data_IF_328125804875
#
_entry.id   IF_328125804875
#
_cell.length_a   1.000
_cell.length_b   1.000
_cell.length_c   1.000
_cell.angle_alpha   90.00
_cell.angle_beta   90.00
_cell.angle_gamma   90.00
#
_symmetry.space_group_name_H-M   'P 1'
#
loop_
_entity.id
_entity.type
_entity.pdbx_description
1 polymer ?
#
# COMPACT_ATOMS: atom_id res chain seq x y z
N UNK A 1 -0.53 16.94 19.46
CA UNK A 1 0.11 17.77 20.25
C UNK A 1 1.62 17.99 19.35
N UNK A 2 2.07 19.27 19.12
CA UNK A 2 3.50 19.12 18.19
C UNK A 2 4.54 18.57 19.45
N UNK A 3 5.94 18.14 18.88
CA UNK A 3 7.21 18.18 18.98
C UNK A 3 7.82 19.35 19.62
N UNK A 4 8.43 19.72 20.30
CA UNK A 4 9.22 20.83 20.69
C UNK A 4 9.99 21.05 19.74
N UNK A 5 11.40 21.27 19.04
CA UNK A 5 12.57 21.77 18.13
C UNK A 5 13.22 20.72 19.38
N UNK A 6 13.62 21.06 20.54
CA UNK A 6 14.57 19.93 21.15
C UNK A 6 14.41 18.25 20.98
N UNK A 7 12.72 18.10 20.88
CA UNK A 7 12.44 16.95 20.73
C UNK A 7 12.71 16.44 19.21
N UNK A 8 12.21 17.18 18.24
CA UNK A 8 12.38 16.81 17.30
C UNK A 8 14.11 16.72 16.58
N UNK A 9 14.96 17.77 17.30
CA UNK A 9 16.48 17.35 17.28
C UNK A 9 17.00 16.20 17.36
N UNK A 10 16.19 15.44 18.69
CA UNK A 10 16.53 14.54 19.59
C UNK A 10 16.41 12.89 18.74
N UNK A 11 15.10 13.24 18.11
CA UNK A 11 14.45 12.41 17.42
C UNK A 11 15.67 11.97 15.93
N UNK A 12 15.45 13.05 15.03
CA UNK A 12 16.51 13.06 14.18
C UNK A 12 17.78 12.56 14.68
N UNK A 13 18.26 12.89 15.60
CA UNK A 13 19.66 12.29 15.71
C UNK A 13 19.66 11.06 15.66
N UNK A 14 18.73 10.68 16.77
CA UNK A 14 18.25 8.83 17.24
C UNK A 14 18.75 8.06 15.87
N UNK A 15 17.62 8.53 14.75
CA UNK A 15 17.50 7.85 13.53
C UNK A 15 18.63 7.87 12.78
N UNK A 16 19.19 8.87 12.58
CA UNK A 16 20.39 9.02 12.08
C UNK A 16 21.68 8.08 12.38
N UNK A 17 21.48 8.28 13.72
CA UNK A 17 22.36 7.36 14.73
C UNK A 17 22.39 5.80 14.62
N UNK A 18 21.44 5.70 14.52
CA UNK A 18 21.20 3.99 14.30
C UNK A 18 21.11 3.72 12.53
N UNK A 19 20.69 4.21 11.62
CA UNK A 19 21.18 4.45 10.58
C UNK A 19 22.15 4.00 9.85
N UNK A 20 23.41 4.79 10.63
CA UNK A 20 24.94 5.36 10.32
C UNK A 20 25.49 3.71 11.21
N UNK A 21 25.22 3.34 12.37
CA UNK A 21 25.97 2.33 13.37
C UNK A 21 24.96 1.30 13.26
N UNK A 22 24.07 0.73 12.99
CA UNK A 22 23.36 -0.42 13.40
C UNK A 22 22.77 -0.94 14.81
N UNK A 23 22.96 0.29 15.73
CA UNK A 23 22.61 0.20 17.29
C UNK A 23 22.22 1.10 17.68
N UNK A 24 21.19 1.98 18.71
CA UNK A 24 20.63 3.11 19.35
C UNK A 24 21.87 3.58 20.29
N UNK A 25 21.77 5.09 20.38
CA UNK A 25 22.90 5.62 20.86
C UNK A 25 22.42 5.65 22.62
N UNK A 26 23.65 6.06 23.33
CA UNK A 26 23.64 5.94 24.72
C UNK A 26 22.71 7.73 24.96
N UNK A 27 22.30 7.75 26.65
CA UNK A 27 21.51 9.02 27.06
C UNK A 27 22.71 10.66 26.86
N UNK A 28 24.20 10.08 27.19
CA UNK A 28 24.97 10.62 27.00
C UNK A 28 25.57 11.42 25.16
N UNK A 29 25.51 10.34 24.68
CA UNK A 29 25.34 10.59 23.05
C UNK A 29 24.40 11.48 22.49
N UNK A 30 23.24 11.23 23.18
CA UNK A 30 21.92 12.12 22.81
C UNK A 30 22.12 13.44 23.37
N UNK A 31 22.60 13.38 24.80
CA UNK A 31 23.06 14.38 25.16
C UNK A 31 23.64 15.32 24.64
N UNK A 32 24.94 14.97 23.92
CA UNK A 32 26.15 15.59 23.02
C UNK A 32 25.77 15.94 21.76
N UNK A 33 24.95 15.01 21.09
CA UNK A 33 24.31 15.86 20.14
C UNK A 33 23.11 16.65 20.30
N UNK A 34 22.76 17.11 20.87
CA UNK A 34 22.02 18.06 21.30
C UNK A 34 22.31 19.01 22.47
N UNK A 35 23.39 19.26 22.57
CA UNK A 35 24.14 20.45 23.17
C UNK A 35 23.21 20.07 24.72
N UNK A 36 22.92 19.08 25.70
CA UNK A 36 22.58 18.78 26.91
C UNK A 36 23.45 18.10 27.11
N UNK A 37 23.93 18.77 28.93
CA UNK A 37 25.19 18.18 29.77
C UNK A 37 24.32 16.96 30.72
N UNK A 38 22.98 17.70 31.36
CA UNK A 38 22.27 16.73 31.88
C UNK A 38 21.72 16.04 31.06
N UNK A 39 21.86 14.18 31.90
CA UNK A 39 21.47 13.48 31.70
C UNK A 39 19.86 13.03 32.33
N UNK A 40 19.29 13.64 33.10
CA UNK A 40 18.10 13.91 33.60
C UNK A 40 17.07 14.53 32.77
N UNK A 41 18.05 15.83 32.38
CA UNK A 41 16.99 16.79 31.12
C UNK A 41 16.92 15.50 29.87
N UNK A 42 17.58 14.64 29.60
CA UNK A 42 17.71 13.95 28.37
C UNK A 42 16.59 13.25 28.60
N UNK A 43 16.59 12.17 29.63
CA UNK A 43 15.81 10.93 30.10
C UNK A 43 14.51 12.02 30.62
N UNK A 44 13.94 13.43 31.05
CA UNK A 44 12.89 13.85 30.94
C UNK A 44 12.25 13.75 29.25
N UNK A 45 12.66 14.58 28.49
CA UNK A 45 12.45 14.58 27.17
C UNK A 45 12.23 13.19 26.43
N UNK A 46 13.28 12.35 26.66
CA UNK A 46 12.63 10.46 25.98
C UNK A 46 11.37 10.27 27.00
N UNK A 47 11.12 10.42 27.99
CA UNK A 47 10.00 9.78 28.75
C UNK A 47 8.51 10.68 27.90
N UNK A 48 8.78 11.98 27.37
CA UNK A 48 8.41 12.62 26.71
C UNK A 48 7.29 11.99 25.24
N UNK A 49 8.69 11.80 24.35
CA UNK A 49 8.87 11.20 23.37
C UNK A 49 8.42 9.88 23.85
N UNK A 50 8.64 8.88 24.47
CA UNK A 50 7.65 7.43 25.05
C UNK A 50 6.60 7.95 24.84
N UNK A 51 5.92 8.97 26.09
CA UNK A 51 4.37 9.28 25.76
C UNK A 51 3.74 9.59 24.82
N UNK A 52 4.69 10.37 23.81
CA UNK A 52 3.91 10.54 22.55
C UNK A 52 4.02 9.58 21.80
N UNK A 53 4.75 8.59 21.92
CA UNK A 53 4.48 7.08 21.25
C UNK A 53 5.51 7.27 20.04
N UNK A 54 6.88 8.28 19.83
CA UNK A 54 7.42 8.59 18.91
C UNK A 54 8.65 7.30 18.87
N UNK A 55 9.13 6.96 20.54
CA UNK A 55 9.85 5.64 21.15
C UNK A 55 9.52 5.04 21.75
N UNK A 56 9.59 3.84 22.45
CA UNK A 56 9.79 2.57 23.19
C UNK A 56 11.64 2.79 23.86
N UNK A 57 11.60 2.85 24.84
CA UNK A 57 12.95 2.18 25.83
C UNK A 57 12.52 1.64 26.74
N UNK A 58 13.61 0.80 27.07
CA UNK A 58 13.91 0.62 28.98
C UNK A 58 15.41 0.70 29.48
N UNK A 59 14.84 1.57 30.29
CA UNK A 59 15.71 2.95 31.14
C UNK A 59 16.97 1.85 31.55
N UNK A 60 16.72 0.52 32.39
CA UNK A 60 17.77 -0.71 32.42
C UNK A 60 18.85 -1.21 31.64
N UNK A 61 18.74 -1.27 30.38
CA UNK A 61 19.48 -1.44 29.45
C UNK A 61 20.34 -0.69 28.94
N UNK A 62 21.18 -0.42 28.98
CA UNK A 62 22.25 0.87 27.74
C UNK A 62 22.28 0.80 26.50
N UNK A 63 21.58 1.30 25.85
CA UNK A 63 21.07 1.67 24.55
C UNK A 63 19.91 0.90 24.30
N UNK A 64 18.95 1.05 25.36
CA UNK A 64 17.82 0.34 25.19
C UNK A 64 16.22 1.14 24.51
N UNK A 65 16.99 2.46 23.85
CA UNK A 65 16.44 2.90 23.10
C UNK A 65 15.37 2.23 21.78
N UNK A 66 14.10 2.13 21.73
CA UNK A 66 14.09 1.83 19.88
C UNK A 66 13.05 2.74 19.59
N UNK A 67 13.40 3.36 18.38
CA UNK A 67 12.09 4.37 17.96
C UNK A 67 11.38 3.47 17.37
N UNK A 68 9.58 4.22 17.31
CA UNK A 68 8.63 3.60 16.98
C UNK A 68 8.64 4.48 15.57
N UNK A 69 8.66 3.89 14.54
CA UNK A 69 8.10 4.10 13.28
C UNK A 69 6.56 4.46 12.97
N UNK A 70 6.76 5.79 13.42
CA UNK A 70 4.97 6.39 13.34
C UNK A 70 4.86 6.85 11.97
N UNK A 71 5.88 6.88 11.24
CA UNK A 71 6.00 7.48 9.24
C UNK A 71 5.57 5.64 8.90
N UNK A 72 5.98 4.98 9.49
CA UNK A 72 6.25 3.76 8.72
C UNK A 72 4.29 3.22 8.96
N UNK A 73 3.39 3.53 8.40
CA UNK A 73 1.97 3.45 8.54
C UNK A 73 1.79 2.22 7.75
N UNK A 74 2.27 1.50 8.01
CA UNK A 74 1.42 0.09 7.53
C UNK A 74 -0.19 -0.14 6.77
N UNK A 75 -0.33 -0.49 5.75
CA UNK A 75 -1.89 -1.13 5.13
C UNK A 75 -1.64 -2.44 5.28
N UNK A 76 -2.91 -3.35 5.56
CA UNK A 76 -2.97 -4.79 5.39
C UNK A 76 -4.12 -4.73 4.25
N UNK A 77 -3.52 -5.47 3.16
CA UNK A 77 -4.02 -5.19 2.17
C UNK A 77 -4.35 -7.17 1.69
N UNK A 78 -6.00 -7.26 1.83
CA UNK A 78 -6.83 -8.57 1.83
C UNK A 78 -6.14 -9.00 0.42
N UNK A 79 -5.71 -10.18 -0.21
CA UNK A 79 -6.22 -10.87 -1.42
C UNK A 79 -7.08 -11.57 -1.44
N UNK A 80 -7.63 -11.47 -2.28
CA UNK A 80 -9.31 -11.29 -2.63
C UNK A 80 -9.53 -12.62 -3.54
N UNK A 81 -8.59 -13.29 -4.17
CA UNK A 81 -8.15 -14.45 -5.13
C UNK A 81 -7.57 -14.00 -6.13
N UNK A 82 -8.14 -14.98 -7.42
CA UNK A 82 -7.37 -14.47 -8.55
C UNK A 82 -7.97 -14.45 -9.29
N UNK A 83 -7.50 -13.59 -11.10
CA UNK A 83 -8.50 -13.03 -11.75
C UNK A 83 -8.00 -13.72 -12.79
N UNK A 84 -9.86 -15.07 -13.12
CA UNK A 84 -9.76 -15.84 -13.73
C UNK A 84 -11.74 -15.93 -14.13
N UNK A 85 -11.59 -16.43 -15.03
CA UNK A 85 -13.02 -16.93 -15.90
C UNK A 85 -13.62 -17.32 -14.53
N UNK A 86 -15.15 -17.15 -14.88
CA UNK A 86 -16.17 -17.81 -13.59
C UNK A 86 -17.05 -17.10 -12.68
N UNK A 87 -16.83 -16.60 -11.57
CA UNK A 87 -17.37 -15.10 -11.11
C UNK A 87 -16.75 -14.09 -10.77
N UNK A 88 -17.11 -12.66 -10.67
CA UNK A 88 -17.00 -11.43 -10.24
C UNK A 88 -16.32 -12.18 -8.69
N UNK A 89 -15.12 -11.42 -8.52
CA UNK A 89 -14.89 -10.88 -7.62
C UNK A 89 -15.28 -9.85 -6.18
N UNK A 90 -15.22 -10.39 -5.27
CA UNK A 90 -15.86 -9.69 -4.13
C UNK A 90 -15.10 -8.98 -3.72
N UNK A 91 -16.14 -7.90 -4.22
CA UNK A 91 -15.51 -6.37 -4.06
C UNK A 91 -15.76 -5.58 -2.16
N UNK A 92 -14.59 -5.22 -2.21
CA UNK A 92 -14.68 -4.45 -0.66
C UNK A 92 -16.48 -3.59 -0.25
N UNK A 93 -16.56 -4.26 0.49
CA UNK A 93 -18.01 -3.14 0.70
C UNK A 93 -17.58 -2.59 2.13
N UNK A 94 -19.11 -1.89 2.45
CA UNK A 94 -18.22 -0.75 3.97
C UNK A 94 -18.03 -1.66 4.96
N UNK A 95 -18.32 -3.18 5.35
CA UNK A 95 -18.52 -4.13 6.15
C UNK A 95 -17.09 -4.94 5.41
N UNK A 96 -16.34 -5.11 4.76
CA UNK A 96 -15.06 -5.58 4.43
C UNK A 96 -14.06 -5.99 5.40
N UNK A 97 -13.97 -5.60 6.62
CA UNK A 97 -13.47 -6.06 7.96
C UNK A 97 -14.10 -7.06 8.53
N UNK A 98 -14.88 -7.57 7.93
CA UNK A 98 -15.71 -9.38 9.03
C UNK A 98 -15.47 -9.98 8.02
N UNK A 99 -14.73 -10.04 6.60
CA UNK A 99 -14.36 -10.77 6.18
C UNK A 99 -13.20 -11.81 6.42
N UNK A 100 -13.26 -12.45 7.12
CA UNK A 100 -12.16 -13.72 7.35
C UNK A 100 -10.93 -14.00 6.07
N UNK A 101 -9.66 -13.13 5.29
CA UNK A 101 -9.33 -13.15 4.19
C UNK A 101 -8.24 -13.82 4.78
N UNK A 102 -8.20 -15.07 4.93
CA UNK A 102 -6.71 -15.80 5.28
C UNK A 102 -5.97 -15.50 4.56
N UNK A 103 -5.58 -14.58 3.58
CA UNK A 103 -4.08 -14.37 2.63
C UNK A 103 -4.30 -12.68 2.48
N UNK A 104 -2.72 -12.20 3.32
CA UNK A 104 -3.06 -10.76 2.98
C UNK A 104 -1.67 -10.17 2.93
N UNK A 105 -1.53 -8.95 2.14
CA UNK A 105 -0.07 -8.71 2.01
C UNK A 105 -0.38 -7.48 2.78
N UNK A 106 1.02 -6.82 3.55
CA UNK A 106 1.51 -5.96 4.28
C UNK A 106 2.48 -4.61 4.00
N UNK A 107 1.80 -3.64 3.20
CA UNK A 107 2.39 -2.49 2.40
C UNK A 107 2.46 -1.42 3.24
N UNK A 108 3.53 -0.45 2.88
CA UNK A 108 4.00 0.71 3.20
C UNK A 108 2.36 2.17 2.60
N UNK A 109 2.46 2.78 3.09
CA UNK A 109 1.60 3.81 2.96
C UNK A 109 2.37 4.49 1.59
N UNK A 110 3.97 4.50 1.52
CA UNK A 110 4.28 5.00 0.32
C UNK A 110 4.06 4.50 -0.80
N UNK A 111 3.66 3.31 -0.96
CA UNK A 111 3.22 2.55 -1.83
C UNK A 111 1.99 2.59 -2.22
N UNK A 112 1.60 2.59 -1.05
CA UNK A 112 0.10 3.03 -1.42
C UNK A 112 -1.24 3.96 -0.73
N UNK A 113 -0.56 4.74 -1.47
CA UNK A 113 -0.92 6.35 -1.28
C UNK A 113 -2.43 6.94 -1.27
N UNK A 114 -3.29 6.21 -1.90
CA UNK A 114 -4.39 6.04 -1.97
C UNK A 114 -5.51 5.85 -1.02
N UNK A 115 -6.31 6.52 -0.55
CA UNK A 115 -7.69 6.96 0.65
C UNK A 115 -8.65 6.05 0.30
N UNK A 116 -9.46 5.09 0.72
CA UNK A 116 -10.30 4.13 0.65
C UNK A 116 -9.77 2.74 0.81
N UNK A 117 -11.08 2.02 0.06
CA UNK A 117 -11.14 0.52 0.53
C UNK A 117 -10.01 -0.01 -0.95
N UNK A 118 -8.94 -0.73 -0.31
CA UNK A 118 -7.94 -1.47 -1.53
C UNK A 118 -8.09 -2.60 -1.30
N UNK A 119 -7.87 -3.71 -2.15
CA UNK A 119 -7.53 -4.90 -1.96
C UNK A 119 -6.63 -5.38 -2.97
N UNK A 120 -6.26 -7.22 -2.75
CA UNK A 120 -5.37 -7.43 -4.14
C UNK A 120 -5.53 -8.28 -4.67
N UNK A 121 -5.16 -8.95 -5.92
CA UNK A 121 -5.58 -10.04 -6.98
C UNK A 121 -4.48 -10.47 -7.41
N UNK A 122 -4.15 -11.48 -7.12
CA UNK A 122 -3.33 -12.76 -8.30
C UNK A 122 -3.49 -12.62 -9.54
N UNK A 123 -2.21 -12.04 -10.65
CA UNK A 123 -3.18 -12.20 -11.87
C UNK A 123 -2.67 -13.64 -12.59
N UNK A 124 -3.93 -13.89 -13.56
CA UNK A 124 -3.55 -15.32 -14.36
C UNK A 124 -3.58 -15.21 -15.69
N UNK A 125 -2.47 -15.73 -16.67
CA UNK A 125 -2.57 -15.28 -17.86
C UNK A 125 -1.43 -14.12 -18.22
N UNK A 126 -1.08 -13.75 -19.78
CA UNK A 126 -0.55 -12.80 -20.14
C UNK A 126 -1.14 -12.13 -20.77
N UNK A 127 -2.47 -11.86 -21.01
CA UNK A 127 -3.17 -10.51 -21.49
C UNK A 127 -2.46 -9.45 -21.24
N UNK A 128 -1.59 -8.64 -20.51
CA UNK A 128 -1.32 -7.81 -20.34
C UNK A 128 0.39 -7.71 -20.25
N UNK A 129 1.33 -8.23 -20.42
CA UNK A 129 2.67 -8.61 -20.55
C UNK A 129 3.08 -7.42 -21.38
N UNK A 130 2.49 -6.39 -22.39
CA UNK A 130 3.28 -5.67 -22.97
C UNK A 130 3.38 -4.18 -21.33
N UNK A 131 2.81 -4.45 -20.65
CA UNK A 131 2.43 -3.24 -19.73
C UNK A 131 2.90 -3.99 -18.44
N UNK A 132 3.82 -4.95 -18.66
CA UNK A 132 4.68 -5.19 -18.04
C UNK A 132 3.78 -6.36 -16.68
N UNK A 133 2.63 -6.82 -16.79
CA UNK A 133 2.13 -7.56 -15.70
C UNK A 133 2.02 -9.40 -16.18
N UNK A 134 2.40 -9.69 -15.43
CA UNK A 134 2.63 -11.58 -16.01
C UNK A 134 1.80 -11.97 -14.80
N UNK A 135 1.83 -14.08 -15.46
CA UNK A 135 1.14 -14.30 -14.54
C UNK A 135 2.26 -14.73 -13.31
N UNK A 136 1.08 -14.67 -11.87
CA UNK A 136 1.29 -14.69 -11.13
C UNK A 136 1.41 -13.38 -10.01
N UNK A 137 1.50 -12.51 -10.95
CA UNK A 137 1.80 -10.49 -10.52
C UNK A 137 0.73 -10.89 -9.40
N UNK A 138 1.03 -9.73 -8.45
CA UNK A 138 -0.11 -9.37 -7.30
C UNK A 138 -0.86 -7.79 -7.82
N UNK A 139 -1.29 -7.76 -8.08
CA UNK A 139 -2.17 -6.12 -8.63
C UNK A 139 -3.05 -5.47 -7.36
N UNK A 140 -2.53 -4.35 -7.00
CA UNK A 140 -2.88 -3.82 -5.60
C UNK A 140 -4.20 -2.85 -6.23
N UNK A 141 -5.13 -3.16 -6.35
CA UNK A 141 -6.71 -2.13 -6.52
C UNK A 141 -7.36 -1.30 -6.39
N UNK A 142 -7.64 -0.50 -6.12
CA UNK A 142 -8.90 0.67 -5.59
C UNK A 142 -10.01 0.29 -5.84
N UNK A 143 -11.00 -0.30 -5.21
CA UNK A 143 -12.54 0.06 -5.40
C UNK A 143 -13.36 1.37 -5.64
N UNK A 144 -14.39 1.81 -6.22
CA UNK A 144 -14.81 2.69 -6.44
C UNK A 144 -13.90 4.60 -6.91
N UNK A 145 -12.86 3.62 -7.65
CA UNK A 145 -12.20 5.04 -8.51
C UNK A 145 -12.37 5.40 -9.93
N UNK A 146 -12.54 6.73 -9.67
CA UNK A 146 -12.49 7.03 -11.12
C UNK A 146 -11.92 6.74 -12.30
N UNK A 147 -12.52 5.80 -13.15
CA UNK A 147 -11.98 5.25 -13.90
C UNK A 147 -11.53 6.61 -15.27
N UNK A 148 -10.48 5.97 -15.95
CA UNK A 148 -10.33 7.24 -17.22
C UNK A 148 -9.90 6.47 -18.26
N UNK A 149 -9.36 7.24 -19.40
CA UNK A 149 -9.35 6.01 -20.81
C UNK A 149 -7.39 5.87 -20.33
N UNK A 150 -7.38 4.56 -20.78
CA UNK A 150 -6.08 4.18 -20.54
C UNK A 150 -5.77 3.56 -18.94
N UNK A 151 -6.74 3.93 -18.09
CA UNK A 151 -6.58 3.29 -16.70
C UNK A 151 -6.53 1.55 -16.92
N UNK A 152 -5.90 0.79 -15.88
CA UNK A 152 -6.05 -0.93 -15.92
C UNK A 152 -6.87 -0.62 -15.10
N UNK A 153 -8.16 -1.72 -15.61
CA UNK A 153 -8.84 -2.41 -14.56
C UNK A 153 -9.49 -3.86 -14.28
N UNK A 154 -9.99 -3.88 -13.02
CA UNK A 154 -10.26 -5.57 -13.34
C UNK A 154 -11.74 -5.56 -13.19
N UNK A 155 -12.59 -5.88 -14.99
CA UNK A 155 -13.44 -5.95 -14.92
C UNK A 155 -14.08 -7.59 -15.63
N UNK A 156 -15.92 -6.88 -14.73
CA UNK A 156 -16.27 -8.45 -14.65
C UNK A 156 -17.39 -7.94 -16.04
N UNK A 157 -17.45 -8.83 -17.14
CA UNK A 157 -18.21 -9.46 -18.25
C UNK A 157 -19.47 -9.63 -17.50
N UNK A 158 -20.84 -9.28 -17.56
CA UNK A 158 -21.58 -10.00 -17.19
C UNK A 158 -22.18 -11.29 -18.08
N UNK A 159 -22.33 -11.06 -19.47
CA UNK A 159 -22.72 -12.03 -19.92
C UNK A 159 -21.44 -13.23 -19.97
N UNK A 160 -20.07 -13.08 -20.00
CA UNK A 160 -19.88 -13.83 -20.72
C UNK A 160 -18.80 -14.92 -19.38
N UNK A 161 -19.73 -14.13 -17.79
CA UNK A 161 -19.70 -14.43 -16.29
C UNK A 161 -17.40 -15.02 -16.25
N UNK A 162 -16.63 -13.47 -16.91
CA UNK A 162 -15.46 -13.91 -16.74
C UNK A 162 -14.88 -12.16 -15.67
N UNK A 163 -14.06 -12.28 -15.10
CA UNK A 163 -13.52 -11.22 -14.64
C UNK A 163 -12.04 -11.08 -15.34
N UNK A 164 -11.71 -10.01 -16.07
CA UNK A 164 -10.79 -10.00 -16.81
C UNK A 164 -9.93 -8.42 -16.66
N UNK A 165 -8.68 -8.59 -16.46
CA UNK A 165 -7.52 -7.18 -16.85
C UNK A 165 -7.11 -6.69 -18.06
N UNK A 166 -7.54 -5.50 -18.00
CA UNK A 166 -7.17 -4.57 -19.03
C UNK A 166 -7.12 -3.20 -19.55
N UNK A 167 -6.68 -2.77 -19.98
CA UNK A 167 -6.71 -1.12 -20.24
C UNK A 167 -8.27 -0.88 -20.54
N UNK A 168 -9.08 -0.08 -19.85
CA UNK A 168 -9.81 0.50 -20.00
C UNK A 168 -10.34 1.99 -20.88
N UNK A 169 -11.10 1.92 -22.19
CA UNK A 169 -11.10 3.45 -23.08
C UNK A 169 -12.93 3.45 -23.06
N UNK A 170 -13.23 4.62 -23.75
CA UNK A 170 -14.79 4.91 -23.62
C UNK A 170 -15.28 5.44 -25.27
N UNK A 171 -15.27 4.74 -25.63
CA UNK A 171 -15.26 4.94 -27.18
C UNK A 171 -17.18 5.63 -27.44
N UNK A 172 -17.18 6.71 -26.90
CA UNK A 172 -18.52 7.69 -26.60
C UNK A 172 -19.42 7.65 -28.18
N UNK A 173 -18.51 8.01 -28.93
CA UNK A 173 -19.67 8.23 -30.63
C UNK A 173 -20.66 6.78 -30.50
N UNK A 174 -19.75 5.42 -29.94
CA UNK A 174 -20.52 4.17 -30.70
C UNK A 174 -20.87 4.14 -29.63
N UNK A 175 -21.27 4.07 -27.87
CA UNK A 175 -21.81 4.22 -27.27
C UNK A 175 -21.45 2.48 -26.02
N UNK A 176 -19.71 2.28 -26.40
CA UNK A 176 -19.16 1.18 -26.39
C UNK A 176 -18.18 1.10 -25.20
N UNK A 177 -17.78 0.70 -24.47
CA UNK A 177 -16.46 0.57 -23.78
C UNK A 177 -15.89 -0.54 -24.65
N UNK A 178 -14.01 -0.33 -24.89
CA UNK A 178 -13.00 -1.18 -25.07
C UNK A 178 -11.93 -1.49 -24.19
N UNK A 179 -12.21 -2.86 -24.30
CA UNK A 179 -11.01 -3.03 -23.04
C UNK A 179 -10.04 -3.98 -23.77
N UNK A 180 -8.43 -3.18 -23.72
CA UNK A 180 -7.60 -3.02 -25.07
C UNK A 180 -6.69 -4.05 -23.84
N UNK A 181 -6.51 -5.37 -24.37
CA UNK A 181 -4.90 -6.23 -23.87
C UNK A 181 -3.71 -5.33 -24.42
N UNK A 182 -2.83 -5.64 -23.55
CA UNK A 182 -1.90 -5.00 -23.45
C UNK A 182 -0.71 -6.47 -23.96
N UNK A 183 -1.08 -6.67 -25.09
CA UNK A 183 -0.46 -8.10 -25.83
C UNK A 183 0.04 -8.17 -27.48
N UNK A 184 0.79 -8.31 -28.08
CA UNK A 184 1.22 -8.51 -29.51
C UNK A 184 0.42 -8.80 -30.16
N UNK A 185 -0.77 -10.34 -29.61
CA UNK A 185 -1.48 -10.55 -31.26
C UNK A 185 -2.95 -10.66 -30.11
N UNK A 186 -3.45 -10.71 -28.56
CA UNK A 186 -4.43 -10.31 -28.28
C UNK A 186 -5.10 -8.84 -29.13
N UNK A 187 -6.36 -9.47 -29.85
CA UNK A 187 -7.33 -8.54 -30.05
C UNK A 187 -8.07 -7.75 -28.70
N UNK A 188 -8.88 -6.08 -29.07
CA UNK A 188 -9.89 -5.79 -28.00
C UNK A 188 -11.18 -7.33 -27.60
N UNK A 189 -11.21 -6.03 -26.07
CA UNK A 189 -12.95 -6.81 -26.26
C UNK A 189 -14.02 -5.59 -26.23
N UNK A 190 -14.86 -5.94 -27.20
CA UNK A 190 -16.12 -4.35 -27.19
C UNK A 190 -17.22 -5.15 -26.40
N UNK A 191 -17.10 -4.31 -25.53
CA UNK A 191 -18.75 -4.45 -24.46
C UNK A 191 -19.76 -3.30 -24.65
N UNK A 192 -21.05 -3.26 -24.83
CA UNK A 192 -21.64 -2.41 -24.28
C UNK A 192 -21.68 -1.94 -22.31
N UNK A 193 -21.78 -0.35 -22.04
CA UNK A 193 -21.32 -0.43 -20.84
C UNK A 193 -22.38 -0.90 -19.51
N UNK A 194 -23.65 -1.66 -20.02
CA UNK A 194 -24.71 -2.05 -19.42
C UNK A 194 -24.84 -3.45 -18.73
N UNK A 195 -23.38 -4.09 -19.71
CA UNK A 195 -22.87 -5.74 -19.97
C UNK A 195 -21.54 -5.33 -19.03
N UNK A 196 -20.97 -4.19 -18.39
CA UNK A 196 -19.84 -4.79 -17.56
C UNK A 196 -19.65 -4.00 -16.30
N UNK A 197 -18.64 -4.53 -15.47
CA UNK A 197 -18.93 -3.75 -14.35
C UNK A 197 -17.45 -3.45 -14.02
N UNK A 198 -17.32 -2.36 -13.56
CA UNK A 198 -15.74 -2.24 -12.93
C UNK A 198 -15.59 -2.33 -11.68
N UNK A 199 -14.78 -3.53 -11.25
CA UNK A 199 -14.51 -4.09 -10.07
C UNK A 199 -13.33 -3.05 -9.36
N UNK A 200 -12.49 -2.43 -9.76
CA UNK A 200 -11.68 -1.86 -9.42
C UNK A 200 -10.64 -1.57 -10.22
N UNK A 201 -9.64 -0.23 -10.06
CA UNK A 201 -8.67 0.26 -10.73
C UNK A 201 -7.02 -0.11 -10.22
N UNK A 202 -6.22 -0.84 -11.01
CA UNK A 202 -4.79 -1.18 -10.44
C UNK A 202 -3.97 0.30 -10.03
N UNK A 203 -3.79 -0.11 -9.07
CA UNK A 203 -3.02 1.46 -8.45
C UNK A 203 -1.78 0.63 -8.28
N UNK A 204 -0.97 -0.38 -8.36
CA UNK A 204 0.61 -1.02 -7.90
C UNK A 204 0.23 -2.19 -8.36
N UNK A 205 1.36 -3.16 -8.74
CA UNK A 205 1.62 -4.63 -9.02
C UNK A 205 2.73 -4.57 -8.48
N UNK A 206 3.05 -6.01 -7.97
CA UNK A 206 3.80 -6.57 -6.60
C UNK A 206 4.45 -7.94 -7.49
N UNK A 207 6.17 -7.90 -7.74
CA UNK A 207 6.09 -9.21 -8.22
C UNK A 207 7.15 -9.88 -7.07
N UNK A 208 7.43 -10.90 -6.92
CA UNK A 208 8.05 -11.93 -5.91
C UNK A 208 8.65 -12.80 -7.09
N UNK A 209 10.39 -12.99 -6.99
CA UNK A 209 11.12 -13.84 -7.55
C UNK A 209 11.52 -14.83 -7.25
#
# INVERSE_FOLDING_TARGET
>A
MDLSSRQQKMLTFIREFIEENGYPPTIREIGRAVHISSTSVVNYNLNILQTKGHLQRNPDISRGVRLVDKDVTTVRVPILGRIVAGQPVPVPDENFSALSVDESITLTRDIVRESGPIYALQVKGDSMIDALIHDGDIVIMKHEAEIRDGDLVAAWLKAEKETTLKRFYWEKDRNRIRLQPAHPTMKPIYVNPSNLEIQGKVIAVIRQF
#
